data_IF_731944714400
#
_entry.id   IF_731944714400
#
_cell.length_a   1.000
_cell.length_b   1.000
_cell.length_c   1.000
_cell.angle_alpha   90.00
_cell.angle_beta   90.00
_cell.angle_gamma   90.00
#
_symmetry.space_group_name_H-M   'P 1'
#
loop_
_entity.id
_entity.type
_entity.pdbx_description
1 polymer ?
#
# COMPACT_ATOMS: atom_id res chain seq x y z
N UNK A 1 13.71 -48.91 -12.83
CA UNK A 1 13.73 -47.80 -12.00
C UNK A 1 13.12 -46.40 -12.62
N UNK A 2 12.07 -46.09 -11.85
CA UNK A 2 11.20 -45.21 -12.32
C UNK A 2 11.50 -44.09 -11.25
N UNK A 3 11.99 -42.52 -12.22
CA UNK A 3 11.64 -41.35 -11.35
C UNK A 3 12.14 -40.53 -12.46
N UNK A 4 10.51 -40.20 -12.81
CA UNK A 4 10.32 -38.56 -13.27
C UNK A 4 9.06 -38.19 -12.40
N UNK A 5 8.65 -37.91 -11.43
CA UNK A 5 8.28 -36.73 -10.67
C UNK A 5 8.26 -35.37 -11.39
N UNK A 6 7.31 -34.86 -12.00
CA UNK A 6 7.05 -33.90 -12.12
C UNK A 6 7.33 -32.36 -12.01
N UNK A 7 8.00 -31.67 -12.83
CA UNK A 7 8.07 -30.54 -12.65
C UNK A 7 7.20 -29.66 -13.52
N UNK A 8 5.87 -29.62 -13.06
CA UNK A 8 4.61 -28.49 -13.61
C UNK A 8 3.67 -29.05 -13.16
N UNK A 9 3.64 -27.97 -12.64
CA UNK A 9 2.19 -27.09 -11.90
C UNK A 9 2.73 -26.02 -10.68
N UNK A 10 3.83 -24.88 -11.63
CA UNK A 10 3.76 -23.40 -10.46
C UNK A 10 3.82 -22.21 -11.00
N UNK A 11 3.26 -22.24 -12.40
CA UNK A 11 3.10 -20.98 -13.42
C UNK A 11 1.43 -20.41 -13.30
N UNK A 12 0.84 -21.03 -12.60
CA UNK A 12 -0.60 -20.86 -12.77
C UNK A 12 -1.44 -20.15 -11.54
N UNK A 13 -0.71 -19.95 -10.78
CA UNK A 13 -1.17 -19.55 -9.31
C UNK A 13 -0.96 -18.13 -9.23
N UNK A 14 0.11 -17.56 -9.16
CA UNK A 14 0.35 -15.89 -9.27
C UNK A 14 -0.36 -15.63 -10.12
N UNK A 15 -0.67 -16.15 -11.67
CA UNK A 15 -1.52 -15.21 -12.91
C UNK A 15 -3.03 -14.96 -12.13
N UNK A 16 -3.91 -15.90 -11.51
CA UNK A 16 -4.65 -16.42 -11.09
C UNK A 16 -5.11 -15.72 -9.75
N UNK A 17 -4.30 -15.40 -8.72
CA UNK A 17 -4.30 -14.83 -7.27
C UNK A 17 -4.41 -13.14 -7.95
N UNK A 18 -2.82 -12.91 -8.80
CA UNK A 18 -2.95 -11.33 -9.22
C UNK A 18 -4.66 -11.08 -9.47
N UNK A 19 -5.14 -11.79 -10.23
CA UNK A 19 -6.35 -11.58 -10.72
C UNK A 19 -7.64 -11.08 -9.71
N UNK A 20 -7.38 -12.01 -8.64
CA UNK A 20 -8.23 -11.72 -8.10
C UNK A 20 -8.04 -10.84 -7.49
N UNK A 21 -6.81 -10.33 -6.81
CA UNK A 21 -6.66 -9.27 -6.22
C UNK A 21 -7.03 -8.18 -6.80
N UNK A 22 -6.70 -8.24 -8.28
CA UNK A 22 -7.27 -6.65 -8.66
C UNK A 22 -8.02 -6.71 -8.53
N UNK A 23 -9.45 -7.32 -8.23
CA UNK A 23 -10.62 -6.79 -8.07
C UNK A 23 -11.05 -6.06 -6.94
N UNK A 24 -10.10 -6.33 -6.00
CA UNK A 24 -9.84 -5.92 -4.69
C UNK A 24 -8.91 -4.73 -4.18
N UNK A 25 -8.58 -3.90 -5.33
CA UNK A 25 -7.84 -2.53 -5.10
C UNK A 25 -7.59 -1.51 -3.80
N UNK A 26 -8.96 -1.76 -3.73
CA UNK A 26 -9.11 -0.32 -2.37
C UNK A 26 -8.94 -1.30 -1.39
N UNK A 27 -9.12 -2.57 -0.99
CA UNK A 27 -8.83 -2.98 0.19
C UNK A 27 -7.20 -3.33 0.52
N UNK A 28 -6.62 -3.70 -1.02
CA UNK A 28 -4.98 -3.71 -1.00
C UNK A 28 -4.47 -2.23 -0.77
N UNK A 29 -4.99 -1.15 -1.04
CA UNK A 29 -4.68 0.60 -0.77
C UNK A 29 -5.02 0.82 0.48
N UNK A 30 -5.84 0.45 0.78
CA UNK A 30 -6.64 0.60 2.47
C UNK A 30 -5.33 -0.08 3.66
N UNK A 31 -4.84 -1.44 3.20
CA UNK A 31 -3.87 -2.23 3.76
C UNK A 31 -3.02 -1.77 4.06
N UNK A 32 -2.34 -0.93 2.63
CA UNK A 32 -0.77 -0.20 2.14
C UNK A 32 -0.99 1.09 2.80
N UNK A 33 -2.06 1.66 2.98
CA UNK A 33 -2.43 2.86 3.44
C UNK A 33 -1.68 2.92 5.62
N UNK A 34 -2.97 1.56 5.70
CA UNK A 34 -2.63 0.96 7.28
C UNK A 34 -0.91 1.07 7.74
N UNK A 35 -0.21 0.69 6.64
CA UNK A 35 1.27 0.34 6.94
C UNK A 35 2.23 1.28 7.03
N UNK A 36 1.50 2.32 6.00
CA UNK A 36 2.53 3.44 6.10
C UNK A 36 2.34 4.84 6.83
N UNK A 37 1.09 4.79 8.05
CA UNK A 37 0.73 5.46 8.96
C UNK A 37 -0.09 6.45 8.47
N UNK A 38 -0.12 7.97 9.26
CA UNK A 38 -1.31 8.62 9.01
C UNK A 38 -0.68 9.15 8.04
N UNK A 39 -1.32 10.34 7.06
CA UNK A 39 -0.94 11.34 6.21
C UNK A 39 -0.07 12.41 6.94
N UNK A 40 0.78 12.77 6.23
CA UNK A 40 1.67 14.28 7.29
C UNK A 40 0.86 15.01 7.24
N UNK A 41 0.57 16.13 7.97
CA UNK A 41 0.52 17.00 8.22
C UNK A 41 1.46 18.37 7.94
N UNK A 42 1.30 19.38 7.93
CA UNK A 42 2.12 20.38 7.68
C UNK A 42 3.45 20.66 9.16
N UNK A 43 2.84 20.09 10.14
CA UNK A 43 3.98 20.19 11.64
C UNK A 43 4.20 18.47 11.73
N UNK A 44 3.78 17.35 11.21
CA UNK A 44 4.19 16.10 11.00
C UNK A 44 4.68 15.63 9.95
N UNK A 45 5.79 15.61 9.54
CA UNK A 45 6.09 14.62 8.70
C UNK A 45 5.60 12.93 8.09
N UNK A 46 5.46 12.75 7.48
CA UNK A 46 5.29 11.10 7.52
C UNK A 46 5.75 10.24 8.03
N UNK A 47 6.14 9.03 8.62
CA UNK A 47 6.45 7.74 8.62
C UNK A 47 7.32 7.15 7.70
N UNK A 48 6.27 7.48 6.24
CA UNK A 48 7.29 7.22 4.98
C UNK A 48 7.99 8.67 4.17
N UNK A 49 7.45 9.63 4.88
CA UNK A 49 9.03 10.67 4.90
C UNK A 49 10.06 10.41 5.42
N UNK A 50 9.72 10.10 6.65
CA UNK A 50 11.08 10.05 8.03
C UNK A 50 11.91 9.07 7.74
N UNK A 51 11.05 7.60 6.99
CA UNK A 51 12.10 6.59 6.46
C UNK A 51 12.52 7.31 5.32
N UNK A 52 12.04 7.43 4.28
CA UNK A 52 12.07 8.32 3.00
C UNK A 52 13.71 9.04 3.33
N UNK A 53 13.74 10.09 4.39
CA UNK A 53 15.13 10.84 4.78
C UNK A 53 16.58 10.05 5.33
N UNK A 54 15.98 9.27 6.19
CA UNK A 54 17.22 8.00 6.41
C UNK A 54 17.71 6.97 5.38
N UNK A 55 17.17 7.05 4.34
CA UNK A 55 17.58 6.19 3.24
C UNK A 55 17.74 6.67 1.96
N UNK A 56 17.93 8.47 2.26
CA UNK A 56 18.03 9.58 1.44
C UNK A 56 17.08 9.15 0.10
N UNK A 57 16.05 8.45 0.18
CA UNK A 57 15.17 8.64 -0.86
C UNK A 57 14.19 9.62 -0.76
N UNK A 58 14.47 10.98 -0.41
CA UNK A 58 12.89 11.78 -0.65
C UNK A 58 12.66 12.25 -2.01
N UNK A 59 13.56 12.06 -3.05
CA UNK A 59 13.59 12.27 -4.21
C UNK A 59 12.71 11.48 -4.96
N UNK A 60 12.83 10.10 -4.70
CA UNK A 60 11.69 9.46 -5.11
C UNK A 60 10.22 9.23 -4.81
N UNK A 61 10.00 9.94 -3.15
CA UNK A 61 9.19 10.25 -2.69
C UNK A 61 8.75 10.83 -3.46
N UNK A 62 8.82 12.58 -3.84
CA UNK A 62 8.83 13.81 -4.73
C UNK A 62 8.53 13.28 -6.05
N UNK A 63 8.89 12.14 -6.57
CA UNK A 63 8.15 11.99 -7.88
C UNK A 63 7.46 11.17 -8.20
N UNK A 64 7.10 10.07 -7.06
CA UNK A 64 6.07 9.69 -7.05
C UNK A 64 4.49 10.71 -6.54
N UNK A 65 4.79 11.42 -5.91
CA UNK A 65 3.76 12.36 -5.70
C UNK A 65 3.24 13.21 -6.85
N UNK A 66 4.32 13.10 -7.80
CA UNK A 66 3.89 14.73 -9.10
C UNK A 66 3.78 13.64 -10.04
N UNK A 67 4.42 12.45 -10.32
CA UNK A 67 4.01 11.59 -11.91
C UNK A 67 2.88 10.94 -11.49
N UNK A 68 1.74 10.69 -12.31
CA UNK A 68 0.52 10.02 -12.18
C UNK A 68 1.06 8.65 -12.99
N UNK A 69 2.21 8.13 -13.95
CA UNK A 69 2.27 6.98 -14.15
C UNK A 69 3.73 6.47 -13.59
N UNK A 70 4.04 6.86 -12.16
CA UNK A 70 5.34 6.34 -11.77
C UNK A 70 5.73 4.58 -11.96
N UNK A 71 6.70 4.10 -12.37
CA UNK A 71 7.21 2.92 -12.88
C UNK A 71 6.99 2.24 -11.04
N UNK A 72 6.51 1.02 -11.43
CA UNK A 72 6.27 0.48 -9.81
C UNK A 72 8.03 0.45 -9.45
N UNK A 73 8.02 0.39 -8.13
CA UNK A 73 8.70 0.88 -7.14
C UNK A 73 9.99 -0.78 -7.20
N UNK A 74 11.21 -0.54 -7.43
CA UNK A 74 12.22 -1.82 -6.90
C UNK A 74 11.90 -1.91 -6.06
N UNK A 75 12.67 -3.65 -5.72
CA UNK A 75 12.23 -4.80 -4.38
C UNK A 75 13.28 -3.59 -3.08
N UNK A 76 14.33 -2.80 -3.55
CA UNK A 76 15.33 -2.11 -2.56
C UNK A 76 14.71 -1.17 -2.10
N UNK A 77 14.06 0.01 -3.36
CA UNK A 77 13.30 1.14 -2.26
C UNK A 77 11.83 0.29 -1.57
N UNK A 78 10.91 -0.70 -1.90
CA UNK A 78 10.29 -1.21 -0.91
C UNK A 78 10.86 -1.74 0.19
N UNK A 79 12.40 -2.50 0.31
CA UNK A 79 12.84 -2.50 1.68
C UNK A 79 13.55 -1.59 2.63
N UNK A 80 13.57 -0.28 1.59
CA UNK A 80 14.30 0.76 2.60
C UNK A 80 12.43 1.55 3.39
N UNK A 81 11.60 1.17 2.49
CA UNK A 81 10.42 1.93 2.95
C UNK A 81 10.14 1.35 4.14
N UNK A 82 9.71 -0.05 4.41
CA UNK A 82 9.20 -0.82 5.04
C UNK A 82 10.27 -1.81 5.76
N UNK A 83 9.46 -1.83 7.04
CA UNK A 83 10.31 -3.18 7.72
C UNK A 83 10.06 -4.46 7.66
N UNK A 84 10.76 -5.65 7.77
CA UNK A 84 10.35 -6.89 7.55
C UNK A 84 8.47 -7.28 8.22
N UNK A 85 9.08 -7.35 9.36
CA UNK A 85 7.73 -7.02 9.66
C UNK A 85 6.01 -6.77 9.48
N UNK A 86 6.53 -5.50 8.43
CA UNK A 86 5.60 -5.04 8.31
C UNK A 86 4.51 -5.46 6.82
N UNK A 87 5.81 -6.02 6.17
CA UNK A 87 5.69 -6.61 4.85
C UNK A 87 5.02 -8.15 5.22
N UNK A 88 5.04 -9.21 6.43
CA UNK A 88 4.76 -9.81 6.89
C UNK A 88 3.13 -9.76 7.56
N UNK A 89 3.20 -8.55 8.14
CA UNK A 89 1.63 -8.39 8.17
C UNK A 89 0.72 -7.82 7.11
N UNK A 90 1.56 -7.56 6.12
CA UNK A 90 0.69 -7.15 5.24
C UNK A 90 0.34 -8.41 4.59
N UNK A 91 0.93 -9.54 3.78
CA UNK A 91 0.92 -11.06 3.61
C UNK A 91 -0.24 -11.38 3.97
N UNK A 92 -0.20 -11.47 5.51
CA UNK A 92 -1.31 -11.69 6.52
C UNK A 92 -2.65 -11.63 6.28
N UNK A 93 -2.78 -9.96 6.34
CA UNK A 93 -3.40 -9.62 5.90
C UNK A 93 -4.32 -9.88 4.86
N UNK A 94 -3.38 -9.78 3.88
CA UNK A 94 -4.16 -10.04 2.84
C UNK A 94 -4.06 -11.68 2.12
N UNK A 95 -3.85 -12.60 2.95
CA UNK A 95 -3.31 -13.50 2.35
C UNK A 95 -2.31 -14.31 1.53
N UNK A 96 -1.52 -13.23 1.14
CA UNK A 96 -0.64 -13.17 0.08
C UNK A 96 0.51 -14.33 0.14
N UNK A 97 1.36 -14.47 -0.61
CA UNK A 97 2.66 -15.42 -0.19
C UNK A 97 4.06 -14.04 -0.65
N UNK A 98 4.99 -14.36 0.00
CA UNK A 98 5.82 -13.00 0.22
C UNK A 98 6.12 -12.48 -1.06
N UNK A 99 6.31 -13.49 -1.84
CA UNK A 99 6.84 -13.35 -3.54
C UNK A 99 5.68 -12.26 -4.41
N UNK A 100 4.62 -12.55 -3.90
CA UNK A 100 3.61 -12.16 -4.11
C UNK A 100 3.04 -10.46 -3.79
N UNK A 101 3.49 -10.78 -2.33
CA UNK A 101 3.25 -9.32 -1.79
C UNK A 101 3.99 -8.34 -1.68
N UNK A 102 5.54 -8.83 -2.06
CA UNK A 102 6.48 -8.29 -2.89
C UNK A 102 6.22 -7.57 -4.33
N UNK A 103 5.56 -8.18 -4.84
CA UNK A 103 5.33 -8.31 -6.35
C UNK A 103 3.74 -6.92 -6.41
N UNK A 104 3.08 -6.82 -5.50
CA UNK A 104 2.01 -6.11 -5.31
C UNK A 104 2.18 -4.78 -4.54
N UNK A 105 3.28 -4.57 -3.27
CA UNK A 105 3.29 -3.09 -2.96
C UNK A 105 4.49 -2.87 -3.82
N UNK A 106 5.18 -3.14 -4.71
CA UNK A 106 5.67 -2.84 -5.77
C UNK A 106 5.30 -1.80 -7.04
N UNK A 107 3.88 -2.34 -7.30
CA UNK A 107 2.74 -1.75 -7.92
C UNK A 107 2.24 -0.56 -7.40
N UNK A 108 1.54 -0.78 -5.73
CA UNK A 108 0.83 -0.10 -5.37
C UNK A 108 1.60 1.34 -4.87
N UNK A 109 2.54 1.26 -4.13
CA UNK A 109 3.16 2.37 -3.51
C UNK A 109 3.08 3.21 -4.06
N UNK A 110 3.87 3.40 -5.45
CA UNK A 110 4.21 4.93 -6.41
C UNK A 110 2.59 5.44 -6.51
N UNK A 111 1.47 4.72 -6.34
CA UNK A 111 0.15 5.01 -6.45
C UNK A 111 -0.13 5.45 -5.18
N UNK A 112 -0.45 4.75 -4.21
CA UNK A 112 -0.44 5.20 -2.79
C UNK A 112 -0.33 6.11 -2.31
N UNK A 113 1.28 6.82 -2.70
CA UNK A 113 1.86 8.08 -2.59
C UNK A 113 1.54 8.86 -2.89
N UNK A 114 0.98 8.69 -4.46
CA UNK A 114 0.31 9.82 -4.90
C UNK A 114 -1.02 10.13 -4.86
N UNK A 115 -2.29 9.49 -4.18
CA UNK A 115 -3.04 9.07 -3.89
C UNK A 115 -2.96 10.03 -2.23
N UNK A 116 -2.29 9.79 -1.75
CA UNK A 116 -1.69 10.45 -0.13
C UNK A 116 -1.33 11.44 -0.37
N UNK A 117 -0.59 12.20 -1.12
CA UNK A 117 -0.50 13.62 -2.01
C UNK A 117 -1.61 14.33 -2.56
N UNK A 118 -2.50 13.71 -2.93
CA UNK A 118 -3.64 14.26 -3.11
C UNK A 118 -5.22 14.20 -2.57
N UNK A 119 -4.73 13.95 -1.37
CA UNK A 119 -5.95 13.75 -0.13
C UNK A 119 -7.03 12.58 -0.75
N UNK A 120 -6.24 11.87 -2.18
CA UNK A 120 -7.71 11.07 -2.44
C UNK A 120 -9.07 10.58 -1.88
N UNK A 121 -10.37 10.97 -1.99
CA UNK A 121 -11.37 9.98 -1.05
C UNK A 121 -11.09 8.63 -1.55
N UNK A 122 -10.67 8.18 -1.81
CA UNK A 122 -10.20 6.71 -2.21
C UNK A 122 -9.47 6.18 -1.02
N UNK A 123 -8.22 6.18 -0.74
CA UNK A 123 -7.71 6.15 0.46
C UNK A 123 -8.29 7.26 1.71
N UNK A 124 -9.02 8.31 1.84
CA UNK A 124 -9.76 8.33 3.04
C UNK A 124 -11.36 9.05 2.79
N UNK A 125 -11.74 7.75 2.90
CA UNK A 125 -13.49 8.03 2.48
C UNK A 125 -13.54 8.96 4.10
N UNK A 126 -14.23 10.24 3.30
CA UNK A 126 -14.32 11.39 4.27
C UNK A 126 -16.06 10.63 5.43
N UNK A 127 -15.13 10.36 6.51
CA UNK A 127 -15.86 10.16 7.42
C UNK A 127 -16.97 10.78 7.98
N UNK A 128 -18.26 11.04 7.44
CA UNK A 128 -19.31 11.82 6.97
C UNK A 128 -19.31 12.38 8.68
N UNK A 129 -19.13 13.71 9.07
CA UNK A 129 -19.06 14.83 9.96
C UNK A 129 -20.44 14.24 10.27
N UNK A 130 -20.61 13.66 11.43
CA UNK A 130 -22.15 13.85 12.41
C UNK A 130 -21.88 14.95 13.09
N UNK A 131 -22.48 16.24 12.33
CA UNK A 131 -22.74 17.43 13.08
C UNK A 131 -24.05 17.29 14.19
N UNK A 132 -23.65 16.82 15.79
CA UNK A 132 -24.70 17.15 16.40
C UNK A 132 -25.34 18.21 16.47
N UNK A 133 -26.88 17.86 15.81
CA UNK A 133 -27.72 19.24 15.73
C UNK A 133 -28.53 18.99 17.20
N UNK A 134 -28.19 20.22 17.49
CA UNK A 134 -28.96 20.97 18.99
C UNK A 134 -30.21 20.39 18.90
N UNK A 135 -30.26 19.11 19.73
CA UNK A 135 -31.81 19.03 20.29
C UNK A 135 -32.06 19.79 21.56
N UNK A 136 -32.33 21.26 21.20
CA UNK A 136 -33.28 22.26 22.44
C UNK A 136 -34.13 21.58 22.99
N UNK A 137 -34.28 21.37 24.33
CA UNK A 137 -35.54 20.81 24.77
C UNK A 137 -36.65 22.33 24.83
N UNK A 138 -37.49 22.21 24.08
CA UNK A 138 -38.34 23.12 24.47
C UNK A 138 -39.56 23.22 25.68
N UNK A 139 -38.98 23.91 26.88
CA UNK A 139 -39.92 24.38 27.96
C UNK A 139 -40.98 25.35 27.69
#
# INVERSE_FOLDING_TARGET
MTFLNSVSNAISSVGDFVTAAWFNKSGLLSALNEVLGPVPTPDHPSKLEQRAEAMGMISTIRRWQTAPHSPPASEAEVRGFFLQEELDWFSEQTGLSDTATMHIIRRLLPRCVRLRALHDPALFPQRNRISPQEHTPAV
#
